data_IF_540114643185
#
_entry.id   IF_540114643185
#
_cell.length_a   1.000
_cell.length_b   1.000
_cell.length_c   1.000
_cell.angle_alpha   90.00
_cell.angle_beta   90.00
_cell.angle_gamma   90.00
#
_symmetry.space_group_name_H-M   'P 1'
#
loop_
_entity.id
_entity.type
_entity.pdbx_description
1 polymer ?
#
# COMPACT_ATOMS: atom_id res chain seq x y z
N UNK A 1 3.07 -11.20 8.28
CA UNK A 1 2.66 -9.76 7.47
C UNK A 1 1.29 -9.26 7.41
N UNK A 2 1.04 -8.21 8.33
CA UNK A 2 -0.65 -7.22 7.69
C UNK A 2 -0.31 -6.34 7.18
N UNK A 3 -1.49 -5.85 5.85
CA UNK A 3 -0.73 -4.92 4.96
C UNK A 3 -2.43 -4.29 5.05
N UNK A 4 -2.85 -2.92 5.04
CA UNK A 4 -3.79 -2.23 5.06
C UNK A 4 -3.57 -1.50 4.00
N UNK A 5 -4.55 -2.02 2.97
CA UNK A 5 -4.75 -1.18 1.18
C UNK A 5 -5.62 -0.01 1.81
N UNK A 6 -5.46 1.32 1.34
CA UNK A 6 -5.92 2.58 0.98
C UNK A 6 -5.92 2.81 -0.03
N UNK A 7 -7.29 3.20 -0.45
CA UNK A 7 -6.93 4.04 -2.03
C UNK A 7 -7.44 5.06 -1.70
N UNK A 8 -6.43 5.80 -2.36
CA UNK A 8 -6.66 7.57 -2.33
C UNK A 8 -6.30 7.83 -3.72
N UNK A 9 -6.65 9.64 -3.83
CA UNK A 9 -6.51 10.40 -4.84
C UNK A 9 -5.46 11.28 -4.73
N UNK A 10 -5.04 11.62 -3.09
CA UNK A 10 -4.23 12.63 -2.96
C UNK A 10 -3.50 11.86 -1.57
N UNK A 11 -2.61 11.90 -1.47
CA UNK A 11 -2.18 11.57 -0.20
C UNK A 11 -0.66 12.14 0.01
N UNK A 12 -0.78 12.12 1.77
CA UNK A 12 1.23 12.69 2.11
C UNK A 12 1.51 11.62 3.17
N UNK A 13 2.75 11.54 3.28
CA UNK A 13 3.32 11.53 4.63
C UNK A 13 4.11 12.11 5.14
N UNK A 14 3.93 12.77 6.52
CA UNK A 14 5.05 13.77 6.86
C UNK A 14 5.12 12.98 8.25
N UNK A 15 6.97 13.60 8.56
CA UNK A 15 7.42 12.74 9.59
C UNK A 15 8.32 14.11 10.45
N UNK A 16 8.20 14.52 11.39
CA UNK A 16 8.59 15.56 11.84
C UNK A 16 8.39 16.87 11.60
N UNK A 17 7.19 17.04 10.84
CA UNK A 17 6.64 18.41 9.98
C UNK A 17 7.74 18.55 8.63
N UNK A 18 8.14 17.34 8.19
CA UNK A 18 8.57 17.54 6.95
C UNK A 18 7.59 16.42 6.01
N UNK A 19 7.60 16.48 5.14
CA UNK A 19 6.40 15.77 3.68
C UNK A 19 7.86 15.15 3.25
N UNK A 20 7.49 13.42 3.54
CA UNK A 20 8.69 12.20 3.16
C UNK A 20 7.99 11.58 1.70
N UNK A 21 6.96 11.88 1.45
CA UNK A 21 6.22 11.18 0.26
C UNK A 21 4.78 11.31 0.04
N UNK A 22 4.68 11.76 -1.56
CA UNK A 22 3.18 12.60 -1.76
C UNK A 22 3.14 10.86 -3.03
N UNK A 23 1.52 11.72 -3.56
CA UNK A 23 0.92 10.51 -4.49
C UNK A 23 0.04 11.33 -4.71
N UNK A 24 -0.65 11.45 -6.02
CA UNK A 24 -1.36 12.17 -6.52
C UNK A 24 -2.60 11.15 -6.72
N UNK A 25 -2.59 9.83 -6.96
CA UNK A 25 -3.69 8.66 -6.89
C UNK A 25 -2.92 7.39 -6.76
N UNK A 26 -3.78 6.32 -6.22
CA UNK A 26 -3.04 5.31 -5.86
C UNK A 26 -3.22 4.56 -5.00
N UNK A 27 -2.17 3.93 -3.69
CA UNK A 27 -2.84 2.96 -2.65
C UNK A 27 -1.69 4.00 -1.59
N UNK A 28 -2.18 3.59 -0.47
CA UNK A 28 -1.01 4.24 0.90
C UNK A 28 -1.83 2.92 1.32
N UNK A 29 -0.32 2.30 1.79
CA UNK A 29 -0.24 1.02 2.55
C UNK A 29 0.00 1.23 3.82
N UNK A 30 -0.06 -0.03 4.60
CA UNK A 30 -0.10 0.32 5.77
C UNK A 30 0.66 -1.03 6.26
N UNK A 31 2.03 -1.39 6.09
CA UNK A 31 2.56 -2.81 6.40
C UNK A 31 3.36 -2.92 7.39
N UNK A 32 2.69 -3.73 8.71
CA UNK A 32 3.44 -5.05 9.95
C UNK A 32 4.00 -6.02 9.22
N UNK A 33 4.98 -5.87 9.68
CA UNK A 33 6.44 -6.93 9.33
C UNK A 33 6.16 -7.85 11.05
N UNK A 34 6.51 -8.80 10.77
CA UNK A 34 5.77 -10.05 11.98
C UNK A 34 7.08 -11.05 11.64
N UNK A 35 7.67 -11.76 12.51
CA UNK A 35 8.73 -12.35 12.70
C UNK A 35 8.64 -13.89 11.75
N UNK A 36 9.32 -14.12 11.43
CA UNK A 36 9.03 -15.05 9.96
C UNK A 36 8.68 -14.51 8.82
N UNK A 37 8.63 -13.83 8.61
CA UNK A 37 8.20 -12.42 7.19
C UNK A 37 9.50 -12.78 6.29
N UNK A 38 9.32 -13.20 5.30
CA UNK A 38 10.62 -13.42 4.08
C UNK A 38 10.20 -12.25 3.15
N UNK A 39 11.58 -12.67 1.82
CA UNK A 39 10.69 -12.26 0.65
C UNK A 39 9.57 -12.78 -0.31
N UNK A 40 9.16 -14.39 0.22
CA UNK A 40 8.24 -15.18 -0.14
C UNK A 40 7.11 -13.95 -0.38
N UNK A 41 7.06 -13.71 1.22
CA UNK A 41 5.72 -13.02 1.58
C UNK A 41 5.14 -11.60 1.39
N UNK A 42 6.97 -10.76 0.92
CA UNK A 42 6.59 -10.19 0.50
C UNK A 42 6.24 -9.99 -1.20
N UNK A 43 7.01 -10.69 -2.33
CA UNK A 43 6.70 -11.14 -3.13
C UNK A 43 5.22 -11.34 -3.87
N UNK A 44 4.70 -11.87 -2.64
CA UNK A 44 3.23 -12.37 -2.69
C UNK A 44 2.05 -11.51 -2.79
N UNK A 45 2.59 -10.43 -1.05
CA UNK A 45 1.27 -9.44 -1.46
C UNK A 45 1.93 -8.35 -2.30
N UNK A 46 2.71 -8.32 -2.60
CA UNK A 46 3.02 -7.20 -3.74
C UNK A 46 2.46 -7.31 -5.29
N UNK A 47 2.61 -8.62 -5.45
CA UNK A 47 1.77 -9.28 -6.51
C UNK A 47 0.05 -9.19 -6.55
N UNK A 48 -0.23 -9.64 -5.32
CA UNK A 48 -2.04 -9.29 -4.97
C UNK A 48 -1.86 -8.15 -5.22
N UNK A 49 -1.58 -6.84 -4.70
CA UNK A 49 -1.77 -5.83 -4.21
C UNK A 49 -1.55 -4.88 -5.91
N UNK A 50 -0.70 -5.01 -6.43
CA UNK A 50 -0.23 -4.57 -8.23
C UNK A 50 -1.44 -5.05 -9.01
N UNK A 51 -2.56 -6.49 -8.64
CA UNK A 51 -3.21 -6.88 -9.33
C UNK A 51 -4.84 -6.69 -8.77
N UNK A 52 -4.85 -5.54 -7.98
CA UNK A 52 -5.92 -5.27 -7.36
C UNK A 52 -6.94 -4.55 -9.01
N UNK A 53 -8.18 -4.95 -8.64
CA UNK A 53 -9.17 -4.14 -10.00
C UNK A 53 -9.82 -3.69 -9.29
N UNK A 54 -9.19 -2.41 -8.53
CA UNK A 54 -10.23 -1.56 -7.94
C UNK A 54 -10.67 -0.20 -8.34
N UNK A 55 -10.00 0.34 -9.84
CA UNK A 55 -10.11 1.34 -9.97
C UNK A 55 -10.85 1.44 -11.56
N UNK A 56 -11.75 2.29 -11.32
CA UNK A 56 -12.97 2.82 -12.34
C UNK A 56 -11.99 2.74 -13.79
N UNK A 57 -13.06 2.25 -14.58
CA UNK A 57 -12.61 1.76 -15.76
C UNK A 57 -13.27 2.84 -16.57
N UNK A 58 -13.53 2.74 -17.82
CA UNK A 58 -14.32 4.35 -19.03
C UNK A 58 -16.20 3.75 -18.56
N UNK A 59 -16.09 3.02 -18.13
CA UNK A 59 -17.63 2.16 -18.01
C UNK A 59 -18.28 2.45 -16.64
N UNK A 60 -17.15 3.31 -15.77
CA UNK A 60 -17.47 3.30 -14.18
C UNK A 60 -17.10 2.02 -13.44
N UNK A 61 -16.85 0.75 -13.84
CA UNK A 61 -16.45 -0.40 -13.32
C UNK A 61 -15.21 -0.44 -12.27
N UNK A 62 -15.13 -1.34 -10.98
CA UNK A 62 -13.98 -1.20 -10.72
C UNK A 62 -13.40 -2.50 -11.44
N UNK A 63 -12.71 -2.23 -12.38
CA UNK A 63 -12.28 -3.01 -13.79
C UNK A 63 -10.19 -3.52 -13.47
N UNK A 64 -9.73 -1.80 -13.71
CA UNK A 64 -8.38 -1.50 -13.74
C UNK A 64 -7.47 -1.63 -12.44
N UNK A 65 -6.27 -1.99 -12.72
CA UNK A 65 -5.75 -2.59 -11.78
C UNK A 65 -4.86 -1.24 -11.39
N UNK A 66 -3.80 -0.63 -10.73
CA UNK A 66 -2.97 0.49 -10.13
C UNK A 66 -1.82 0.91 -11.27
N UNK A 67 -1.41 -0.10 -12.28
CA UNK A 67 -0.78 0.17 -13.40
C UNK A 67 -1.23 0.05 -14.44
N UNK A 68 -2.87 -0.15 -14.60
CA UNK A 68 -3.23 0.54 -15.91
C UNK A 68 -4.09 1.88 -15.52
N UNK A 69 -3.72 2.05 -14.25
CA UNK A 69 -4.52 3.97 -14.08
C UNK A 69 -3.12 4.59 -13.89
N UNK A 70 -1.69 3.89 -13.90
CA UNK A 70 -0.43 4.48 -13.86
C UNK A 70 -0.81 5.53 -12.34
N UNK A 71 -1.13 4.75 -11.55
CA UNK A 71 -1.31 5.12 -10.22
C UNK A 71 0.22 4.75 -9.32
N UNK A 72 0.20 5.24 -8.51
CA UNK A 72 1.19 4.95 -7.30
C UNK A 72 1.10 4.95 -5.97
N UNK A 73 2.08 4.02 -5.34
CA UNK A 73 2.11 3.10 -4.19
C UNK A 73 2.30 4.41 -3.24
N UNK A 74 2.40 5.19 -1.92
CA UNK A 74 3.09 5.40 -1.16
C UNK A 74 2.39 4.01 0.26
N UNK A 75 3.58 3.87 0.63
CA UNK A 75 4.24 2.43 1.46
C UNK A 75 4.56 2.85 2.47
N UNK A 76 3.63 3.48 4.13
CA UNK A 76 4.10 3.08 5.52
C UNK A 76 4.22 1.68 5.96
N UNK A 77 5.80 2.05 6.55
CA UNK A 77 6.35 0.50 6.97
C UNK A 77 6.03 0.50 8.61
N UNK A 78 5.36 -0.11 9.16
CA UNK A 78 5.43 -0.28 10.87
C UNK A 78 6.20 -1.32 11.38
N UNK A 79 7.45 -0.95 12.21
CA UNK A 79 8.32 -1.92 12.46
C UNK A 79 7.51 -2.61 13.33
N UNK A 80 6.69 -3.90 13.50
CA UNK A 80 6.31 -4.75 14.47
C UNK A 80 7.35 -5.71 15.48
N UNK A 81 7.11 -5.42 16.81
CA UNK A 81 8.13 -6.38 17.21
C UNK A 81 7.12 -7.01 17.74
N UNK A 82 7.37 -8.66 18.55
CA UNK A 82 6.60 -9.53 18.79
C UNK A 82 5.82 -8.71 20.31
N UNK A 83 6.57 -8.25 20.94
CA UNK A 83 6.30 -7.69 22.38
C UNK A 83 5.56 -6.37 22.35
N UNK A 84 5.37 -5.93 21.33
CA UNK A 84 5.08 -4.19 20.96
C UNK A 84 3.60 -4.58 21.35
N UNK A 85 3.11 -5.60 21.66
CA UNK A 85 1.47 -5.82 22.00
C UNK A 85 1.28 -5.90 23.45
N UNK A 86 2.47 -5.76 24.42
CA UNK A 86 2.55 -6.06 25.94
C UNK A 86 1.97 -4.92 26.16
#
# INVERSE_FOLDING_TARGET
MRVIVQRSQQAQVSIDGKVRGTIDHGFVLLVGFQDGDGQAELDYIAHKILNLRVFSDADGKMNLNIQQVGGAILSICLLYTSDAAD
#
